data_IF_202246712977
#
_entry.id   IF_202246712977
#
_cell.length_a   1.000
_cell.length_b   1.000
_cell.length_c   1.000
_cell.angle_alpha   90.00
_cell.angle_beta   90.00
_cell.angle_gamma   90.00
#
_symmetry.space_group_name_H-M   'P 1'
#
loop_
_entity.id
_entity.type
_entity.pdbx_description
1 polymer ?
#
# COMPACT_ATOMS: atom_id res chain seq x y z
N UNK A 1 0.42 -7.19 -3.15
CA UNK A 1 1.52 -8.25 -3.47
C UNK A 1 0.33 -9.42 -4.05
N UNK A 2 0.46 -9.27 -5.18
CA UNK A 2 0.15 -10.16 -6.39
C UNK A 2 0.91 -11.72 -5.78
N UNK A 3 0.41 -12.53 -5.45
CA UNK A 3 0.98 -14.26 -4.77
C UNK A 3 0.75 -14.46 -6.18
N UNK A 4 1.64 -15.17 -7.03
CA UNK A 4 1.62 -15.72 -8.23
C UNK A 4 1.61 -17.22 -7.45
N UNK A 5 0.45 -18.04 -8.05
CA UNK A 5 -0.04 -19.24 -7.46
C UNK A 5 0.90 -20.62 -7.84
N UNK A 6 1.71 -20.94 -7.71
CA UNK A 6 2.98 -22.36 -8.03
C UNK A 6 2.02 -22.79 -8.63
N UNK A 7 1.39 -23.10 -10.12
CA UNK A 7 0.99 -24.11 -10.41
C UNK A 7 2.10 -25.27 -10.51
N UNK A 8 1.52 -26.39 -9.68
CA UNK A 8 1.74 -27.56 -9.81
C UNK A 8 1.71 -28.53 -11.01
N UNK A 9 2.14 -28.58 -12.16
CA UNK A 9 2.02 -29.37 -13.44
C UNK A 9 1.77 -30.83 -13.02
N UNK A 10 0.93 -31.35 -13.00
CA UNK A 10 0.21 -33.03 -13.05
C UNK A 10 -0.16 -32.90 -15.05
N UNK A 11 0.42 -33.74 -15.44
CA UNK A 11 0.31 -34.00 -16.68
C UNK A 11 -1.01 -34.47 -17.67
N UNK A 12 -0.94 -33.74 -18.61
CA UNK A 12 -1.49 -34.52 -20.47
C UNK A 12 -3.10 -34.88 -20.33
N UNK A 13 -3.62 -34.13 -21.63
CA UNK A 13 -4.13 -34.23 -22.73
C UNK A 13 -4.92 -33.07 -23.32
N UNK A 14 -4.89 -32.71 -24.38
CA UNK A 14 -5.81 -31.42 -24.85
C UNK A 14 -6.45 -32.28 -25.45
N UNK A 15 -8.00 -31.83 -26.18
CA UNK A 15 -8.09 -30.53 -26.97
C UNK A 15 -9.73 -30.16 -26.32
N UNK A 16 -10.02 -28.74 -26.53
CA UNK A 16 -11.34 -28.21 -27.10
C UNK A 16 -11.40 -26.82 -27.05
N UNK A 17 -11.46 -26.02 -27.68
CA UNK A 17 -11.91 -24.77 -27.39
C UNK A 17 -13.27 -24.37 -27.12
N UNK A 18 -13.39 -23.85 -26.19
CA UNK A 18 -14.21 -22.90 -25.85
C UNK A 18 -14.21 -21.46 -24.97
N UNK A 19 -14.91 -20.12 -25.37
CA UNK A 19 -14.87 -18.96 -24.47
C UNK A 19 -15.52 -18.98 -23.52
N UNK A 20 -14.93 -18.69 -22.60
CA UNK A 20 -15.77 -18.19 -21.43
C UNK A 20 -15.16 -17.46 -20.47
N UNK A 21 -15.02 -16.03 -20.44
CA UNK A 21 -15.34 -14.90 -19.66
C UNK A 21 -14.72 -15.19 -18.28
N UNK A 22 -13.61 -15.87 -17.67
CA UNK A 22 -13.68 -16.13 -16.39
C UNK A 22 -13.00 -14.44 -15.93
N UNK A 23 -14.07 -14.04 -15.30
CA UNK A 23 -13.62 -13.03 -14.15
C UNK A 23 -12.89 -13.65 -12.78
N UNK A 24 -11.42 -13.84 -13.00
CA UNK A 24 -10.54 -14.40 -12.01
C UNK A 24 -10.83 -13.34 -10.50
N UNK A 25 -11.42 -13.57 -9.59
CA UNK A 25 -11.49 -12.72 -8.30
C UNK A 25 -9.91 -13.01 -7.56
N UNK A 26 -8.84 -12.17 -8.12
CA UNK A 26 -7.74 -12.36 -7.31
C UNK A 26 -7.65 -11.21 -6.04
N UNK A 27 -7.25 -11.65 -4.52
CA UNK A 27 -7.30 -10.60 -3.65
C UNK A 27 -6.11 -10.34 -3.75
N UNK A 28 -5.62 -8.69 -4.38
CA UNK A 28 -4.60 -8.40 -4.35
C UNK A 28 -4.11 -7.20 -3.59
N UNK A 29 -2.94 -7.30 -2.74
CA UNK A 29 -2.46 -6.89 -1.85
C UNK A 29 -2.17 -5.17 -2.46
N UNK A 30 -2.40 -3.69 -1.45
CA UNK A 30 -2.02 -2.99 -1.52
C UNK A 30 -0.59 -2.18 -1.83
N UNK A 31 -0.26 -1.89 -2.81
CA UNK A 31 1.33 -1.13 -3.21
C UNK A 31 1.21 0.04 -3.31
N UNK A 32 2.38 0.93 -2.72
CA UNK A 32 2.69 2.04 -2.25
C UNK A 32 3.20 3.46 -2.36
N UNK A 33 2.89 4.68 -2.20
CA UNK A 33 3.36 5.91 -2.90
C UNK A 33 4.29 6.96 -2.30
N UNK A 34 5.61 7.20 -2.73
CA UNK A 34 6.02 8.54 -2.14
C UNK A 34 6.87 8.78 -3.75
N UNK A 35 6.82 10.26 -4.58
CA UNK A 35 7.77 9.88 -5.56
C UNK A 35 8.50 11.55 -5.04
N UNK A 36 9.86 11.49 -4.94
CA UNK A 36 10.82 12.48 -4.82
C UNK A 36 11.01 13.19 -5.83
N UNK A 37 10.75 14.10 -6.34
CA UNK A 37 11.17 15.01 -7.44
C UNK A 37 12.78 15.16 -7.29
N UNK A 38 13.57 14.46 -8.48
CA UNK A 38 14.71 14.84 -8.61
C UNK A 38 14.83 15.52 -9.87
N UNK A 39 14.73 16.45 -10.36
CA UNK A 39 14.72 17.18 -11.51
C UNK A 39 16.24 17.35 -11.67
N UNK A 40 17.08 16.69 -12.47
CA UNK A 40 18.23 16.58 -13.46
C UNK A 40 18.05 18.00 -13.97
N UNK A 41 19.14 18.95 -13.46
CA UNK A 41 19.75 20.25 -14.27
C UNK A 41 20.39 19.59 -15.61
N UNK A 42 19.71 20.47 -16.18
CA UNK A 42 19.88 20.98 -18.03
C UNK A 42 19.73 22.65 -17.67
N UNK A 43 21.14 22.69 -18.17
CA UNK A 43 21.25 24.27 -17.80
C UNK A 43 21.13 25.02 -18.85
N UNK A 44 20.50 26.07 -19.13
CA UNK A 44 20.40 26.84 -20.25
C UNK A 44 19.83 28.31 -19.82
N UNK A 45 21.45 29.25 -19.79
CA UNK A 45 21.77 30.23 -19.51
C UNK A 45 20.35 31.23 -19.91
N UNK A 46 19.28 31.91 -20.12
CA UNK A 46 19.19 33.33 -19.83
C UNK A 46 19.00 33.83 -18.70
N UNK A 47 19.30 35.09 -18.52
CA UNK A 47 18.93 36.09 -17.61
C UNK A 47 17.71 36.55 -17.61
N UNK A 48 16.33 36.28 -16.99
CA UNK A 48 15.07 36.96 -16.96
C UNK A 48 15.09 37.60 -15.27
N UNK A 49 14.42 38.26 -15.35
CA UNK A 49 14.13 39.28 -13.93
C UNK A 49 13.26 38.19 -13.07
N UNK A 50 13.65 39.25 -11.61
CA UNK A 50 13.01 37.87 -10.20
C UNK A 50 11.69 37.81 -10.75
N UNK A 51 10.79 37.16 -10.76
CA UNK A 51 9.50 37.25 -10.81
C UNK A 51 9.09 36.31 -9.34
N UNK A 52 8.42 37.04 -8.89
CA UNK A 52 8.18 36.78 -7.09
C UNK A 52 7.58 35.49 -7.23
N UNK A 53 8.44 34.26 -6.49
CA UNK A 53 7.69 32.99 -6.31
C UNK A 53 6.33 33.28 -5.50
N UNK A 54 5.41 32.85 -6.15
CA UNK A 54 4.06 32.73 -5.00
C UNK A 54 4.49 31.78 -3.99
N UNK A 55 4.44 32.37 -3.01
CA UNK A 55 4.50 31.49 -1.56
C UNK A 55 3.23 30.97 -1.18
N UNK A 56 3.05 29.62 -2.14
CA UNK A 56 2.31 28.52 -1.64
C UNK A 56 3.01 28.27 0.20
N UNK A 57 2.02 28.68 1.03
CA UNK A 57 2.03 27.65 2.30
C UNK A 57 2.20 26.56 2.50
N UNK A 58 3.15 25.55 2.57
CA UNK A 58 2.46 24.30 2.15
C UNK A 58 2.10 23.91 3.58
N UNK A 59 0.80 23.95 3.30
CA UNK A 59 -0.17 22.97 4.38
C UNK A 59 0.04 21.87 5.45
N UNK A 60 0.69 22.71 6.33
CA UNK A 60 0.80 21.30 6.80
C UNK A 60 -0.03 20.43 7.65
N UNK A 61 0.04 19.39 7.60
CA UNK A 61 -1.01 18.83 8.30
C UNK A 61 -0.79 18.18 9.73
N UNK A 62 -1.85 18.50 10.08
CA UNK A 62 -2.20 18.44 11.88
C UNK A 62 -2.62 16.73 12.03
N UNK A 63 -1.48 16.17 12.46
CA UNK A 63 -0.90 15.11 12.44
C UNK A 63 -2.10 14.00 13.88
N UNK A 64 -2.24 14.74 14.52
CA UNK A 64 -3.38 15.07 16.24
C UNK A 64 -4.73 14.58 15.21
N UNK A 65 -5.22 15.13 14.11
CA UNK A 65 -6.44 15.15 13.83
C UNK A 65 -6.41 14.04 12.93
N UNK A 66 -5.45 12.69 12.90
CA UNK A 66 -5.31 11.39 11.99
C UNK A 66 -6.26 10.21 12.44
N UNK A 67 -6.96 9.60 11.92
CA UNK A 67 -7.94 8.67 12.75
C UNK A 67 -8.00 7.66 11.92
N UNK A 68 -8.42 6.58 12.48
CA UNK A 68 -8.63 4.79 12.04
C UNK A 68 -9.50 4.63 12.55
N UNK A 69 -10.42 4.48 10.96
CA UNK A 69 -11.98 3.55 11.01
C UNK A 69 -12.49 2.48 9.68
N UNK A 70 -13.30 1.62 10.02
CA UNK A 70 -13.99 1.10 9.15
C UNK A 70 -14.12 1.77 8.05
N UNK A 71 -14.09 1.64 6.47
CA UNK A 71 -14.88 2.01 5.61
C UNK A 71 -15.98 1.82 5.44
N UNK A 72 -16.89 2.75 4.95
CA UNK A 72 -18.16 3.01 4.98
C UNK A 72 -18.18 3.46 3.60
N UNK A 73 -19.54 3.09 2.87
CA UNK A 73 -19.62 3.56 1.49
C UNK A 73 -20.05 5.00 1.20
N UNK A 74 -20.26 5.75 2.50
CA UNK A 74 -20.17 7.30 2.92
C UNK A 74 -19.17 7.96 2.66
N UNK A 75 -17.67 6.88 2.12
CA UNK A 75 -16.33 7.54 1.91
C UNK A 75 -15.96 6.87 0.47
N UNK A 76 -17.03 6.78 -0.37
CA UNK A 76 -16.84 6.81 -1.94
C UNK A 76 -16.23 7.77 -2.77
N UNK A 77 -17.17 8.84 -2.30
CA UNK A 77 -16.62 10.45 -2.99
C UNK A 77 -14.79 10.81 -2.41
N UNK A 78 -14.88 10.72 -1.17
CA UNK A 78 -13.11 10.66 -1.24
C UNK A 78 -12.20 9.42 -1.31
N UNK A 79 -12.63 8.13 -1.26
CA UNK A 79 -12.12 7.50 -1.69
C UNK A 79 -11.53 7.53 -3.26
N UNK A 80 -12.71 7.78 -4.28
CA UNK A 80 -12.71 8.11 -5.61
C UNK A 80 -11.39 8.91 -5.79
N UNK A 81 -11.28 10.19 -5.08
CA UNK A 81 -10.38 10.99 -5.21
C UNK A 81 -8.46 10.64 -5.35
N UNK A 82 -8.46 9.46 -4.29
CA UNK A 82 -7.16 9.04 -4.25
C UNK A 82 -7.16 7.82 -5.01
N UNK A 83 -8.05 6.64 -4.95
CA UNK A 83 -8.11 5.91 -6.10
C UNK A 83 -7.74 6.31 -7.77
N UNK A 84 -8.64 7.51 -8.23
CA UNK A 84 -8.63 8.03 -9.38
C UNK A 84 -7.16 8.88 -9.79
N UNK A 85 -5.93 9.01 -9.06
CA UNK A 85 -5.16 9.58 -9.14
C UNK A 85 -3.73 8.70 -9.88
N UNK A 86 -3.74 8.65 -10.78
CA UNK A 86 -2.35 8.46 -11.47
C UNK A 86 -1.22 7.85 -10.85
N UNK A 87 -0.43 9.19 -9.86
CA UNK A 87 -0.01 9.12 -9.18
C UNK A 87 0.25 8.16 -8.41
N UNK A 88 -1.09 8.11 -7.41
CA UNK A 88 -1.46 6.60 -6.51
C UNK A 88 -1.07 5.82 -6.98
N UNK A 89 -1.69 5.45 -7.91
CA UNK A 89 -1.88 4.10 -8.64
C UNK A 89 -0.76 3.47 -9.40
N UNK A 90 0.70 4.34 -9.33
CA UNK A 90 1.35 3.88 -10.57
C UNK A 90 2.13 2.82 -9.86
N UNK A 91 2.11 2.51 -8.48
CA UNK A 91 3.01 1.33 -8.01
C UNK A 91 1.74 0.11 -7.40
N UNK A 92 0.63 0.89 -7.18
CA UNK A 92 -0.60 -0.09 -7.01
C UNK A 92 -1.51 -1.19 -8.11
N UNK A 93 -2.16 -2.39 -7.86
CA UNK A 93 -2.27 -3.31 -8.74
C UNK A 93 -3.16 -3.37 -9.40
N UNK A 94 -4.23 -2.23 -8.77
CA UNK A 94 -5.64 -1.14 -9.65
C UNK A 94 -4.87 -0.12 -10.91
N UNK A 95 -5.66 -0.12 -12.00
CA UNK A 95 -5.64 1.29 -12.54
C UNK A 95 -6.39 2.19 -11.77
N UNK A 96 -6.18 3.62 -12.41
CA UNK A 96 -7.24 4.60 -11.55
C UNK A 96 -8.51 4.01 -11.68
N UNK A 97 -9.37 3.66 -10.62
CA UNK A 97 -10.78 4.01 -10.87
C UNK A 97 -11.21 5.12 -11.48
N UNK A 98 -12.50 4.50 -12.77
CA UNK A 98 -12.70 5.30 -13.49
C UNK A 98 -14.48 5.45 -13.43
N UNK A 99 -15.15 4.55 -12.37
CA UNK A 99 -16.30 5.01 -11.69
C UNK A 99 -16.83 4.77 -10.72
N UNK A 100 -17.78 5.06 -9.84
CA UNK A 100 -18.15 4.86 -8.53
C UNK A 100 -18.53 2.91 -8.22
N UNK A 101 -18.91 2.33 -10.00
CA UNK A 101 -18.51 0.88 -8.98
C UNK A 101 -17.49 0.53 -8.56
N UNK A 102 -16.47 0.30 -9.49
CA UNK A 102 -15.05 0.50 -9.00
C UNK A 102 -14.64 0.45 -7.04
N UNK A 103 -15.26 1.81 -6.58
CA UNK A 103 -14.62 2.22 -5.77
C UNK A 103 -16.26 1.52 -4.72
N UNK A 104 -17.33 1.43 -4.86
CA UNK A 104 -18.41 0.40 -4.26
C UNK A 104 -17.55 -1.03 -4.03
N UNK A 105 -17.34 -1.88 -5.26
CA UNK A 105 -16.70 -3.00 -4.78
C UNK A 105 -15.69 -3.20 -3.96
N UNK A 106 -14.54 -2.03 -4.19
CA UNK A 106 -13.44 -2.00 -3.30
C UNK A 106 -14.04 -2.14 -1.51
N UNK A 107 -14.79 -1.24 -1.57
CA UNK A 107 -15.53 -1.07 0.16
C UNK A 107 -15.92 -2.26 0.39
N UNK A 108 -17.39 -2.82 -0.32
CA UNK A 108 -18.00 -3.80 -0.17
C UNK A 108 -17.36 -5.56 -0.12
N UNK A 109 -16.15 -5.67 -1.63
CA UNK A 109 -16.14 -6.75 -1.84
C UNK A 109 -14.53 -7.06 -1.47
N UNK A 110 -13.49 -6.04 -1.75
CA UNK A 110 -11.92 -6.21 -1.42
C UNK A 110 -11.40 -6.11 0.35
N UNK A 111 -11.92 -4.75 0.45
CA UNK A 111 -11.53 -4.20 1.64
C UNK A 111 -12.30 -5.54 2.74
N UNK A 112 -13.24 -5.96 3.03
CA UNK A 112 -13.83 -6.74 3.92
C UNK A 112 -12.62 -8.18 3.73
N UNK A 113 -11.69 -8.44 2.95
CA UNK A 113 -10.89 -9.85 2.64
C UNK A 113 -9.87 -9.62 3.54
N UNK A 114 -9.53 -8.32 4.05
CA UNK A 114 -8.24 -8.35 4.85
C UNK A 114 -8.68 -8.69 6.33
N UNK A 115 -7.58 -9.18 6.75
CA UNK A 115 -7.65 -9.76 8.05
C UNK A 115 -7.98 -7.89 9.16
N UNK A 116 -7.76 -6.96 8.60
CA UNK A 116 -7.90 -5.85 9.10
C UNK A 116 -8.17 -5.08 8.20
N UNK A 117 -8.81 -3.98 8.00
CA UNK A 117 -8.79 -2.90 6.96
C UNK A 117 -9.19 -1.88 7.89
N UNK A 118 -8.87 -0.14 7.26
CA UNK A 118 -9.34 1.06 7.93
C UNK A 118 -8.97 1.91 7.04
N UNK A 119 -9.60 2.74 6.84
CA UNK A 119 -9.08 3.94 6.31
C UNK A 119 -8.83 4.83 6.97
N UNK A 120 -7.76 5.78 6.47
CA UNK A 120 -7.12 6.77 6.99
C UNK A 120 -7.81 7.95 6.56
N UNK A 121 -8.41 8.45 7.80
CA UNK A 121 -8.71 9.80 7.72
C UNK A 121 -8.20 11.29 8.85
N UNK A 122 -8.59 11.89 7.59
CA UNK A 122 -8.12 13.59 8.14
C UNK A 122 -9.48 14.11 8.94
N UNK A 123 -9.67 14.97 10.13
CA UNK A 123 -10.99 14.84 10.20
C UNK A 123 -11.89 14.43 9.70
N UNK A 124 -12.54 12.91 9.99
CA UNK A 124 -12.96 12.08 9.93
C UNK A 124 -13.25 11.72 8.11
N UNK A 125 -12.80 12.22 7.25
CA UNK A 125 -12.82 12.54 5.88
C UNK A 125 -11.19 11.36 5.69
N UNK A 126 -12.07 10.54 4.57
CA UNK A 126 -11.25 9.36 4.02
C UNK A 126 -9.71 9.52 3.20
N UNK A 127 -8.92 9.48 3.49
CA UNK A 127 -7.63 10.25 2.60
C UNK A 127 -6.32 8.96 2.39
N UNK A 128 -7.11 7.92 2.45
CA UNK A 128 -6.16 6.54 2.12
C UNK A 128 -6.85 5.49 2.99
N UNK A 129 -5.96 4.45 2.68
CA UNK A 129 -6.53 2.98 3.64
C UNK A 129 -5.25 2.55 4.08
N UNK A 130 -5.16 1.51 4.88
CA UNK A 130 -4.49 0.85 5.15
C UNK A 130 -5.09 -0.69 6.04
N UNK A 131 -4.23 -1.65 5.69
CA UNK A 131 -5.22 -2.95 5.51
C UNK A 131 -3.72 -3.99 6.44
N UNK A 132 -4.59 -5.17 6.66
CA UNK A 132 -3.22 -6.40 6.83
C UNK A 132 -3.82 -7.66 6.37
N UNK A 133 -2.98 -8.14 5.91
CA UNK A 133 -3.77 -9.35 4.94
C UNK A 133 -2.94 -10.27 5.75
N UNK A 134 -3.75 -11.79 6.00
CA UNK A 134 -2.84 -13.21 6.20
C UNK A 134 -2.09 -14.00 5.53
N UNK A 135 -0.58 -14.02 6.07
CA UNK A 135 0.12 -14.86 4.98
C UNK A 135 -0.48 -16.45 4.59
N UNK A 136 -1.30 -16.80 5.91
CA UNK A 136 -2.13 -18.38 5.99
C UNK A 136 -2.60 -19.06 5.05
N UNK A 137 -3.35 -17.58 4.37
CA UNK A 137 -4.03 -18.44 3.52
C UNK A 137 -3.91 -19.39 2.31
N UNK A 138 -2.34 -18.96 2.08
CA UNK A 138 -1.71 -19.85 0.86
C UNK A 138 -0.66 -20.40 1.54
N UNK A 139 -0.03 -20.33 3.22
CA UNK A 139 0.37 -20.98 3.24
C UNK A 139 0.48 -21.01 4.96
N UNK A 140 -0.23 -22.44 5.35
CA UNK A 140 -0.59 -22.45 6.85
C UNK A 140 0.69 -22.41 7.29
N UNK A 141 2.22 -22.68 7.26
CA UNK A 141 3.39 -22.41 8.12
C UNK A 141 4.22 -21.04 8.63
N UNK A 142 3.26 -19.91 7.81
CA UNK A 142 3.04 -18.31 8.05
C UNK A 142 2.05 -17.61 8.22
N UNK A 143 1.13 -18.70 9.32
CA UNK A 143 0.28 -18.35 10.27
C UNK A 143 0.57 -17.29 11.23
N UNK A 144 2.12 -17.10 11.49
CA UNK A 144 2.37 -15.79 12.89
C UNK A 144 2.74 -14.77 11.76
N UNK A 145 2.43 -14.37 10.31
CA UNK A 145 2.92 -12.98 10.07
C UNK A 145 1.89 -12.94 9.25
N UNK A 146 1.97 -11.30 9.17
CA UNK A 146 0.82 -10.31 8.33
C UNK A 146 1.35 -9.69 7.79
N UNK A 147 1.18 -9.54 6.05
CA UNK A 147 1.43 -8.20 5.63
C UNK A 147 1.08 -6.86 5.34
N UNK A 148 1.72 -5.60 5.53
CA UNK A 148 1.25 -4.46 5.86
C UNK A 148 0.94 -3.87 4.56
N UNK A 149 -0.36 -3.60 4.35
CA UNK A 149 -0.55 -3.06 2.98
C UNK A 149 -1.28 -1.25 3.53
N UNK A 150 -0.66 -0.19 2.65
CA UNK A 150 -1.21 1.33 2.57
C UNK A 150 -0.96 1.85 1.07
N UNK A 151 -2.22 2.59 1.20
CA UNK A 151 -2.41 3.80 0.32
C UNK A 151 -2.49 5.08 0.93
N UNK A 152 -1.97 6.03 0.09
CA UNK A 152 -2.54 7.70 0.94
C UNK A 152 -2.65 8.80 -0.23
N UNK A 153 -3.47 9.44 -0.61
CA UNK A 153 -3.99 10.32 -1.50
C UNK A 153 -2.67 11.16 -1.66
N UNK A 154 -1.90 11.48 -3.13
CA UNK A 154 -0.68 12.28 -3.38
C UNK A 154 -0.56 13.58 -2.60
N UNK A 155 -1.95 14.21 -2.44
CA UNK A 155 -1.78 15.24 -1.58
C UNK A 155 -1.41 15.15 -0.22
N UNK A 156 -1.32 14.35 0.33
CA UNK A 156 -0.84 14.12 1.93
C UNK A 156 0.50 13.44 1.87
N UNK A 157 1.09 13.13 1.03
CA UNK A 157 2.95 12.60 1.07
C UNK A 157 3.75 13.69 1.23
N UNK A 158 4.61 12.93 2.04
CA UNK A 158 5.85 14.12 2.46
C UNK A 158 5.28 14.24 3.79
N UNK A 159 4.20 14.55 4.41
CA UNK A 159 3.78 14.76 5.82
C UNK A 159 3.42 14.54 6.68
N UNK A 160 4.45 13.74 7.07
CA UNK A 160 4.58 12.10 7.94
C UNK A 160 3.59 11.57 8.35
N UNK A 161 2.30 11.57 7.60
CA UNK A 161 0.66 11.18 8.02
C UNK A 161 0.93 9.25 7.52
N UNK A 162 1.39 8.78 6.69
CA UNK A 162 2.04 7.33 6.37
C UNK A 162 3.22 6.31 7.85
N UNK A 163 4.17 7.51 7.92
CA UNK A 163 4.39 6.85 9.11
C UNK A 163 3.74 6.84 10.51
N UNK A 164 3.01 8.00 10.79
CA UNK A 164 2.68 7.95 11.88
C UNK A 164 1.52 6.50 11.94
N UNK A 165 0.67 6.42 10.90
CA UNK A 165 -0.09 5.39 10.63
C UNK A 165 0.66 3.99 10.68
N UNK A 166 1.36 3.77 9.99
CA UNK A 166 2.38 2.48 9.95
C UNK A 166 2.43 2.20 11.19
N UNK A 167 2.94 2.87 12.12
CA UNK A 167 3.99 2.87 13.77
C UNK A 167 2.35 2.67 14.45
N UNK A 168 0.82 3.24 14.00
CA UNK A 168 -0.36 2.76 15.49
C UNK A 168 -0.72 1.53 14.55
N UNK A 169 -0.47 0.80 13.30
CA UNK A 169 -1.04 -0.45 12.58
C UNK A 169 -0.31 -1.51 13.32
N UNK A 170 1.37 -1.43 13.08
CA UNK A 170 2.27 -2.13 13.96
C UNK A 170 1.57 -2.48 15.54
N UNK A 171 1.31 -1.80 16.14
CA UNK A 171 0.49 -1.95 17.45
C UNK A 171 -0.35 -2.65 17.84
N UNK A 172 -1.71 -2.35 17.01
CA UNK A 172 -2.24 -3.15 16.62
C UNK A 172 -2.52 -4.59 15.78
N UNK A 173 -1.60 -4.66 15.05
CA UNK A 173 -1.22 -6.41 14.29
C UNK A 173 -0.24 -7.09 15.85
N UNK A 174 0.23 -6.44 16.18
CA UNK A 174 1.23 -7.38 17.88
C UNK A 174 0.27 -7.38 18.88
N UNK A 175 -0.94 -6.43 19.40
CA UNK A 175 -1.43 -6.83 20.74
C UNK A 175 -3.17 -6.81 20.24
N UNK A 176 -3.90 -6.70 19.44
CA UNK A 176 -5.10 -6.60 19.13
C UNK A 176 -5.52 -7.89 17.77
N UNK A 177 -5.02 -8.03 17.17
CA UNK A 177 -5.36 -9.02 16.04
C UNK A 177 -5.60 -9.99 16.18
N UNK A 178 -6.57 -10.87 16.39
CA UNK A 178 -7.56 -12.54 16.75
C UNK A 178 -6.63 -13.64 16.07
N UNK A 179 -5.15 -13.15 16.05
CA UNK A 179 -3.83 -14.29 15.47
C UNK A 179 -2.71 -14.51 16.38
N UNK A 180 -2.76 -15.86 17.03
CA UNK A 180 -2.20 -16.33 17.92
C UNK A 180 -0.92 -16.07 17.65
N UNK A 181 -0.18 -15.92 18.61
CA UNK A 181 1.50 -15.92 18.75
C UNK A 181 1.88 -14.93 17.29
N UNK A 182 1.36 -14.09 16.77
CA UNK A 182 1.83 -13.17 15.83
C UNK A 182 3.36 -12.59 16.24
N UNK A 183 4.16 -13.07 15.38
CA UNK A 183 5.51 -13.04 15.18
C UNK A 183 6.53 -11.77 14.56
N UNK A 184 5.71 -11.55 13.50
CA UNK A 184 6.12 -10.90 12.26
C UNK A 184 4.96 -9.70 11.03
N UNK A 185 4.96 -8.70 11.12
CA UNK A 185 4.93 -7.72 10.07
C UNK A 185 5.60 -7.63 9.28
N UNK A 186 5.63 -7.70 7.81
CA UNK A 186 5.76 -7.56 7.09
C UNK A 186 5.33 -7.00 5.89
N UNK A 187 6.24 -5.85 4.86
CA UNK A 187 5.54 -5.33 3.74
C UNK A 187 6.67 -5.44 2.63
N UNK A 188 5.82 -5.29 1.18
CA UNK A 188 6.81 -5.63 0.18
C UNK A 188 6.59 -4.25 -0.71
N UNK A 189 8.38 -3.87 -1.09
CA UNK A 189 7.33 -2.11 -1.83
C UNK A 189 8.69 -2.43 -2.91
N UNK A 190 7.69 -1.92 -4.01
CA UNK A 190 8.54 -1.72 -5.29
C UNK A 190 10.04 -0.82 -4.99
N UNK A 191 11.24 -1.97 -5.92
CA UNK A 191 12.48 -0.72 -5.58
C UNK A 191 12.39 0.93 -5.96
N UNK A 192 11.67 0.64 -6.65
CA UNK A 192 11.37 2.41 -7.20
C UNK A 192 10.72 3.38 -5.78
N UNK A 193 9.83 2.54 -5.64
CA UNK A 193 9.34 3.32 -4.54
C UNK A 193 9.96 3.63 -3.30
N UNK A 194 10.88 5.01 -3.72
CA UNK A 194 11.78 5.08 -2.27
C UNK A 194 11.17 5.33 -1.45
N UNK A 195 9.72 6.41 -1.42
CA UNK A 195 8.61 7.18 -0.60
C UNK A 195 8.35 5.91 0.49
N UNK A 196 7.59 5.11 0.10
CA UNK A 196 7.30 4.03 0.87
C UNK A 196 8.47 3.32 1.41
N UNK A 197 9.54 3.34 1.00
CA UNK A 197 10.62 2.46 1.92
C UNK A 197 11.20 3.65 2.94
N UNK A 198 11.25 4.61 2.49
CA UNK A 198 11.48 5.71 4.06
C UNK A 198 10.57 5.25 4.78
N UNK A 199 9.67 5.55 5.08
CA UNK A 199 8.15 5.46 5.25
C UNK A 199 8.20 3.82 6.39
N UNK A 200 8.59 2.88 6.22
CA UNK A 200 8.79 1.91 6.37
C UNK A 200 9.99 1.76 7.70
N UNK A 201 11.51 2.32 6.63
CA UNK A 201 12.50 2.29 7.56
C UNK A 201 12.20 3.28 8.89
N UNK A 202 11.37 4.43 8.92
CA UNK A 202 10.85 5.65 10.13
C UNK A 202 9.72 4.88 10.97
N UNK A 203 9.34 4.19 10.32
CA UNK A 203 8.68 3.52 11.61
C UNK A 203 9.49 1.83 12.24
N UNK A 204 10.90 1.67 11.81
CA UNK A 204 11.23 1.02 12.60
C UNK A 204 11.52 -0.71 11.89
N UNK A 205 10.99 -0.80 10.55
CA UNK A 205 11.20 -2.44 9.80
C UNK A 205 12.37 -2.30 9.28
N UNK A 206 13.33 -3.48 9.21
CA UNK A 206 14.29 -3.83 8.82
C UNK A 206 14.45 -4.14 7.22
N UNK A 207 14.82 -3.80 6.30
CA UNK A 207 15.19 -3.89 5.00
C UNK A 207 15.70 -5.11 5.31
N UNK A 208 15.25 -6.49 4.76
CA UNK A 208 15.91 -7.97 4.89
C UNK A 208 16.56 -8.27 3.13
N UNK A 209 15.72 -7.65 2.36
CA UNK A 209 16.37 -7.17 0.72
C UNK A 209 15.97 -7.34 -0.34
N UNK A 210 16.46 -7.68 -1.51
CA UNK A 210 15.54 -7.47 -2.65
C UNK A 210 15.36 -8.53 -3.32
N UNK A 211 14.13 -9.02 -3.54
CA UNK A 211 13.18 -10.07 -4.61
C UNK A 211 13.62 -9.92 -6.26
N UNK A 212 13.99 -10.57 -6.82
CA UNK A 212 14.02 -9.75 -8.28
C UNK A 212 13.06 -11.00 -9.19
N UNK A 213 12.74 -9.71 -9.95
CA UNK A 213 11.60 -9.99 -10.64
C UNK A 213 10.33 -11.02 -9.75
N UNK A 214 10.28 -9.95 -8.73
CA UNK A 214 9.12 -10.81 -7.86
C UNK A 214 7.54 -10.69 -8.27
N UNK A 215 7.37 -9.77 -8.58
CA UNK A 215 5.80 -9.22 -9.05
C UNK A 215 6.10 -9.01 -10.53
N UNK A 216 4.66 -8.80 -11.33
CA UNK A 216 4.68 -8.76 -12.24
C UNK A 216 3.70 -7.46 -12.47
N UNK A 217 3.56 -5.99 -12.76
CA UNK A 217 2.76 -4.90 -12.33
C UNK A 217 2.50 -4.24 -13.56
N UNK A 218 0.99 -4.18 -14.30
CA UNK A 218 1.19 -3.39 -15.30
C UNK A 218 2.20 -3.53 -16.69
N UNK A 219 2.13 -4.85 -17.30
CA UNK A 219 2.97 -4.87 -17.88
C UNK A 219 4.32 -5.25 -18.19
N UNK A 220 5.18 -5.18 -16.45
CA UNK A 220 6.32 -4.82 -16.30
C UNK A 220 6.17 -5.95 -15.02
N UNK A 221 7.71 -6.69 -15.24
CA UNK A 221 8.35 -7.18 -13.73
C UNK A 221 8.99 -6.53 -13.09
N UNK A 222 8.91 -6.37 -11.71
CA UNK A 222 9.11 -5.49 -10.73
C UNK A 222 10.42 -6.08 -10.29
N UNK A 223 11.25 -5.57 -9.07
CA UNK A 223 11.70 -5.94 -8.00
C UNK A 223 11.09 -5.48 -7.06
N UNK A 224 11.24 -6.70 -5.63
CA UNK A 224 11.01 -5.68 -4.37
C UNK A 224 11.78 -6.19 -3.56
N UNK A 225 11.47 -4.64 -2.60
CA UNK A 225 12.56 -5.15 -1.74
C UNK A 225 11.31 -5.67 -0.26
N UNK A 226 11.99 -6.68 0.42
CA UNK A 226 10.99 -7.43 1.91
C UNK A 226 11.89 -6.24 2.58
N UNK A 227 10.75 -5.79 3.72
CA UNK A 227 10.75 -4.77 4.56
C UNK A 227 9.94 -6.28 5.93
N UNK A 228 10.33 -5.97 7.11
CA UNK A 228 9.91 -6.66 8.27
C UNK A 228 9.66 -6.10 9.50
N UNK A 229 8.89 -6.16 10.31
CA UNK A 229 9.01 -5.87 11.65
C UNK A 229 9.19 -6.81 12.53
N UNK A 230 9.48 -7.00 13.91
CA UNK A 230 9.37 -8.59 14.44
C UNK A 230 8.90 -8.29 15.94
N UNK A 231 7.74 -8.78 16.70
CA UNK A 231 7.51 -8.91 18.14
C UNK A 231 8.75 -8.76 18.80
N UNK A 232 9.94 -9.25 18.61
CA UNK A 232 10.90 -9.15 19.19
C UNK A 232 11.80 -7.66 18.84
N UNK A 233 11.44 -7.07 18.07
CA UNK A 233 12.85 -6.24 17.89
C UNK A 233 12.36 -5.11 19.03
N UNK A 234 13.77 -4.51 19.94
CA UNK A 234 13.79 -3.91 20.82
C UNK A 234 13.55 -2.26 21.08
N UNK A 235 13.12 -2.04 19.81
CA UNK A 235 12.79 -0.47 20.10
C UNK A 235 10.61 -0.57 19.83
N UNK A 236 10.43 -1.98 20.13
CA UNK A 236 9.18 -2.02 20.33
C UNK A 236 8.51 -2.27 21.52
N UNK A 237 8.46 -1.20 22.36
CA UNK A 237 8.39 -0.87 23.94
C UNK A 237 6.38 -0.23 23.83
N UNK A 238 5.62 -1.60 23.67
CA UNK A 238 4.14 -1.97 23.95
C UNK A 238 4.26 -2.21 25.77
N UNK A 239 3.33 -0.61 25.98
CA UNK A 239 3.41 -0.65 27.38
C UNK A 239 1.94 -1.92 28.18
#
# INVERSE_FOLDING_TARGET
MCLAARKVNHGVLQPSFNSYHHSSNYIVPFFFFFHSNSIDKLKLNNPMNPMEKPEGKEECVDLTRISLRPLQLSDLDDLLVWTSDEKVATFCTWDPYTSKEDGINFIQNIATKFVWCRAICLNDRAIGCVSLSSNSEHDKSRNRSVELGYVLGSKYWGKGVATLVVKQVVKVAFTELPLPNMERVEALVDVLNVGSQRVLEKAGFQREGILRKYSFLKGKSRDMVMFSLLSTDSHLQFP
#
